data_IF_482121318804
#
_entry.id   IF_482121318804
#
_cell.length_a   1.000
_cell.length_b   1.000
_cell.length_c   1.000
_cell.angle_alpha   90.00
_cell.angle_beta   90.00
_cell.angle_gamma   90.00
#
_symmetry.space_group_name_H-M   'P 1'
#
loop_
_entity.id
_entity.type
_entity.pdbx_description
1 polymer ?
#
# COMPACT_ATOMS: atom_id res chain seq x y z
N UNK A 1 16.63 10.36 -9.79
CA UNK A 1 15.56 9.40 -10.36
C UNK A 1 15.07 8.92 -8.32
N UNK A 2 13.78 9.44 -8.10
CA UNK A 2 13.06 9.16 -6.87
C UNK A 2 12.28 8.03 -6.97
N UNK A 3 12.62 6.68 -6.44
CA UNK A 3 11.61 5.98 -6.71
C UNK A 3 10.48 5.92 -5.61
N UNK A 4 9.34 5.75 -6.66
CA UNK A 4 7.69 5.90 -5.00
C UNK A 4 8.13 5.12 -4.20
N UNK A 5 7.42 5.66 -2.82
CA UNK A 5 8.02 4.78 -1.73
C UNK A 5 6.74 3.86 -1.17
N UNK A 6 5.88 3.23 -2.39
CA UNK A 6 5.38 2.12 -1.90
C UNK A 6 5.03 0.72 -2.22
N UNK A 7 6.61 0.19 -2.72
CA UNK A 7 6.92 -0.90 -2.87
C UNK A 7 7.93 -1.75 -1.64
N UNK A 8 7.76 -1.82 -0.29
CA UNK A 8 8.82 -2.02 0.22
C UNK A 8 8.81 -3.75 0.51
N UNK A 9 8.22 -4.38 -0.44
CA UNK A 9 8.05 -6.03 -0.65
C UNK A 9 7.91 -6.50 -1.70
N UNK A 10 9.63 -6.86 -2.32
CA UNK A 10 8.77 -7.56 -4.08
C UNK A 10 8.23 -8.25 -3.72
N UNK A 11 6.42 -8.52 -4.21
CA UNK A 11 5.75 -8.79 -5.14
C UNK A 11 6.47 -10.22 -5.82
N UNK A 12 6.57 -11.31 -5.62
CA UNK A 12 7.19 -12.01 -7.03
C UNK A 12 6.27 -11.56 -7.91
N UNK A 13 6.70 -11.10 -8.78
CA UNK A 13 5.60 -11.00 -10.58
C UNK A 13 4.71 -11.98 -10.72
N UNK A 14 3.48 -11.99 -10.98
CA UNK A 14 3.01 -12.57 -12.10
C UNK A 14 2.72 -11.52 -13.60
N UNK A 15 3.43 -12.30 -14.21
CA UNK A 15 3.15 -11.08 -15.44
C UNK A 15 2.43 -10.41 -15.98
N UNK A 16 2.24 -9.52 -17.03
CA UNK A 16 1.32 -8.73 -17.87
C UNK A 16 1.33 -9.93 -18.86
N UNK A 17 -0.43 -10.34 -19.14
CA UNK A 17 -0.80 -11.13 -19.79
C UNK A 17 -2.45 -10.52 -20.22
N UNK A 18 -2.32 -9.17 -20.50
CA UNK A 18 -3.57 -8.60 -21.07
C UNK A 18 -3.43 -7.28 -21.93
N UNK A 19 -3.05 -7.60 -22.86
CA UNK A 19 -2.61 -6.26 -23.96
C UNK A 19 -3.18 -5.51 -24.57
N UNK A 20 -2.99 -3.89 -24.53
CA UNK A 20 -3.74 -3.41 -25.51
C UNK A 20 -3.50 -3.58 -26.86
N UNK A 21 -4.68 -3.71 -27.41
CA UNK A 21 -4.77 -4.25 -29.18
C UNK A 21 -6.24 -3.53 -29.86
N UNK A 22 -5.86 -3.18 -30.81
CA UNK A 22 -6.41 -1.91 -31.28
C UNK A 22 -7.93 -2.40 -32.04
N UNK A 23 -8.80 -1.47 -32.02
CA UNK A 23 -10.22 -1.10 -32.43
C UNK A 23 -10.38 -1.79 -33.99
N UNK A 24 -11.35 -2.68 -34.64
CA UNK A 24 -11.99 -3.07 -35.65
C UNK A 24 -12.95 -3.72 -35.56
N UNK A 25 -13.67 -2.96 -36.77
CA UNK A 25 -14.88 -3.98 -37.53
C UNK A 25 -16.79 -3.33 -36.20
N UNK A 26 -16.84 -2.12 -36.40
CA UNK A 26 -17.90 -1.47 -37.38
C UNK A 26 -19.60 -2.45 -37.51
N UNK A 27 -20.54 -2.05 -36.92
CA UNK A 27 -22.10 -2.26 -37.48
C UNK A 27 -22.78 -1.05 -37.52
N UNK A 28 -23.54 -0.66 -38.11
CA UNK A 28 -23.97 0.38 -38.62
C UNK A 28 -25.60 0.24 -38.44
N UNK A 29 -26.05 0.98 -37.59
CA UNK A 29 -27.82 1.21 -38.00
C UNK A 29 -27.75 2.45 -37.65
N UNK A 30 -28.46 3.59 -38.02
CA UNK A 30 -29.56 4.38 -37.66
C UNK A 30 -30.44 4.12 -37.44
N UNK A 31 -31.25 5.66 -37.71
CA UNK A 31 -32.96 6.00 -36.87
C UNK A 31 -32.93 6.03 -35.56
N UNK A 32 -33.25 6.73 -35.31
CA UNK A 32 -34.22 8.27 -35.70
C UNK A 32 -35.82 7.60 -35.26
N UNK A 33 -35.97 9.28 -34.53
CA UNK A 33 -36.83 9.90 -33.75
C UNK A 33 -38.01 9.26 -32.75
N UNK A 34 -38.20 10.04 -31.54
CA UNK A 34 -39.70 9.75 -30.88
C UNK A 34 -39.41 9.26 -29.42
N UNK A 35 -40.18 10.89 -29.23
CA UNK A 35 -41.03 11.24 -27.81
C UNK A 35 -41.91 10.57 -28.02
N UNK A 36 -43.07 9.54 -27.11
CA UNK A 36 -44.10 9.45 -26.58
C UNK A 36 -44.51 8.57 -25.65
N UNK A 37 -45.82 8.44 -25.19
CA UNK A 37 -45.93 7.24 -23.80
C UNK A 37 -47.07 6.84 -23.82
N UNK A 38 -47.36 5.47 -23.39
CA UNK A 38 -48.48 4.88 -23.37
C UNK A 38 -48.48 3.05 -23.50
N UNK A 39 -49.03 2.06 -23.33
CA UNK A 39 -49.23 1.26 -23.76
C UNK A 39 -49.36 -0.24 -22.67
N UNK A 40 -50.08 -0.58 -21.83
CA UNK A 40 -49.90 -2.08 -21.07
C UNK A 40 -49.88 -3.41 -21.67
N UNK A 41 -48.92 -4.36 -20.96
CA UNK A 41 -49.54 -5.38 -20.90
C UNK A 41 -48.00 -6.56 -21.03
N UNK A 42 -47.69 -7.15 -19.95
CA UNK A 42 -48.48 -8.42 -19.44
C UNK A 42 -47.31 -9.63 -19.95
N UNK A 43 -46.38 -10.54 -18.82
CA UNK A 43 -45.89 -11.47 -19.08
C UNK A 43 -44.32 -11.98 -19.55
N UNK A 44 -43.82 -12.34 -18.75
CA UNK A 44 -42.11 -13.14 -18.89
C UNK A 44 -40.93 -12.80 -17.80
N UNK A 45 -41.17 -11.97 -16.65
CA UNK A 45 -40.10 -12.03 -16.07
C UNK A 45 -39.27 -13.67 -14.64
N UNK A 46 -38.47 -14.31 -16.19
CA UNK A 46 -37.69 -14.71 -15.17
C UNK A 46 -36.36 -14.80 -14.57
N UNK A 47 -36.31 -15.05 -13.68
CA UNK A 47 -34.92 -14.54 -13.06
C UNK A 47 -33.57 -14.82 -13.10
N UNK A 48 -33.19 -13.97 -13.65
CA UNK A 48 -31.54 -13.64 -14.23
C UNK A 48 -30.85 -12.83 -13.86
N UNK A 49 -31.22 -11.89 -12.51
CA UNK A 49 -30.66 -10.82 -12.02
C UNK A 49 -29.23 -11.34 -11.74
N UNK A 50 -28.18 -10.61 -12.38
CA UNK A 50 -26.65 -11.22 -11.89
C UNK A 50 -26.81 -10.31 -9.99
N UNK A 51 -26.95 -10.89 -9.33
CA UNK A 51 -27.10 -10.12 -7.69
C UNK A 51 -27.45 -11.76 -6.64
N UNK A 52 -26.71 -12.41 -6.86
CA UNK A 52 -26.62 -13.75 -6.29
C UNK A 52 -25.53 -13.67 -4.85
N UNK A 53 -26.23 -12.85 -3.90
CA UNK A 53 -25.85 -13.74 -2.34
C UNK A 53 -26.46 -14.85 -2.45
N UNK A 54 -25.14 -15.89 -2.06
CA UNK A 54 -25.56 -17.60 -1.75
C UNK A 54 -25.62 -17.38 0.08
N UNK A 55 -26.75 -18.61 0.17
CA UNK A 55 -26.91 -18.88 1.92
C UNK A 55 -25.96 -19.48 2.37
N UNK A 56 -24.70 -19.35 2.38
CA UNK A 56 -23.69 -20.17 2.71
C UNK A 56 -22.69 -18.95 3.63
N UNK A 57 -23.12 -18.18 4.13
CA UNK A 57 -22.11 -17.24 5.38
C UNK A 57 -22.18 -18.32 6.48
N UNK A 58 -21.39 -18.96 6.65
CA UNK A 58 -20.85 -19.31 7.70
C UNK A 58 -19.63 -18.44 8.37
N UNK A 59 -20.17 -17.98 9.28
CA UNK A 59 -19.19 -16.81 9.89
C UNK A 59 -18.32 -17.70 11.17
N UNK A 60 -16.95 -17.55 10.08
CA UNK A 60 -16.01 -17.83 11.21
C UNK A 60 -15.77 -16.55 11.90
N UNK A 61 -14.87 -16.33 12.95
CA UNK A 61 -14.48 -15.25 13.35
C UNK A 61 -13.87 -14.21 12.27
N UNK A 62 -14.59 -13.06 12.45
CA UNK A 62 -13.82 -12.22 11.08
C UNK A 62 -12.79 -11.49 11.18
N UNK A 63 -12.22 -12.51 10.45
CA UNK A 63 -10.27 -11.75 10.26
C UNK A 63 -10.00 -11.15 8.79
N UNK A 64 -11.34 -11.23 7.67
CA UNK A 64 -11.51 -11.13 6.21
C UNK A 64 -12.42 -10.36 6.05
N UNK A 65 -12.53 -9.20 6.61
CA UNK A 65 -13.60 -8.09 5.56
C UNK A 65 -12.33 -6.81 5.98
N UNK A 66 -12.72 -6.26 4.96
CA UNK A 66 -12.33 -4.41 4.53
C UNK A 66 -10.45 -4.43 3.94
N UNK A 67 -10.49 -4.15 3.02
CA UNK A 67 -9.52 -3.15 2.51
C UNK A 67 -8.10 -3.66 1.92
N UNK A 68 -7.79 -3.51 0.25
CA UNK A 68 -6.86 -4.30 0.13
C UNK A 68 -5.67 -2.91 0.39
N UNK A 69 -4.62 -3.17 0.97
CA UNK A 69 -3.83 -1.95 1.06
C UNK A 69 -2.88 -1.23 2.04
N UNK A 70 -3.54 -1.21 2.98
CA UNK A 70 -2.83 -1.06 4.41
C UNK A 70 -2.76 -2.09 5.87
N UNK A 71 -1.77 -2.59 6.04
CA UNK A 71 -1.44 -3.49 6.98
C UNK A 71 -0.12 -4.14 7.37
N UNK A 72 0.62 -4.05 8.24
CA UNK A 72 1.17 -4.77 9.21
C UNK A 72 1.23 -6.37 9.47
N UNK A 73 -0.40 -6.96 8.89
CA UNK A 73 -0.39 -8.39 8.71
C UNK A 73 0.15 -9.28 8.06
N UNK A 74 0.59 -8.68 6.71
CA UNK A 74 0.71 -9.28 5.34
C UNK A 74 2.39 -9.47 5.58
N UNK A 75 3.27 -8.24 6.42
CA UNK A 75 4.76 -8.74 6.74
C UNK A 75 4.74 -9.88 7.81
N UNK A 76 3.90 -9.64 8.65
CA UNK A 76 3.95 -9.90 9.78
C UNK A 76 3.69 -11.72 9.96
N UNK A 77 2.62 -12.20 9.24
CA UNK A 77 2.60 -13.05 8.73
C UNK A 77 3.80 -13.98 8.20
N UNK A 78 4.42 -13.33 7.37
CA UNK A 78 5.53 -13.63 6.52
C UNK A 78 6.87 -14.04 7.07
N UNK A 79 7.08 -12.84 8.04
CA UNK A 79 8.26 -12.80 9.24
C UNK A 79 8.12 -14.46 10.44
N UNK A 80 6.67 -13.98 10.54
CA UNK A 80 6.39 -14.84 11.82
C UNK A 80 6.16 -16.80 11.07
N UNK A 81 6.40 -16.61 9.96
CA UNK A 81 6.64 -18.24 9.62
C UNK A 81 7.86 -18.37 9.04
N UNK A 82 8.35 -17.48 8.60
CA UNK A 82 9.81 -17.19 8.06
C UNK A 82 10.96 -17.53 9.38
N UNK A 83 10.71 -16.63 10.09
CA UNK A 83 11.48 -16.89 12.07
C UNK A 83 10.96 -17.76 12.77
N UNK A 84 9.79 -18.22 12.49
CA UNK A 84 9.18 -19.01 13.66
C UNK A 84 8.91 -19.03 15.07
N UNK A 85 8.59 -17.80 14.72
CA UNK A 85 8.42 -16.96 16.37
C UNK A 85 7.11 -17.03 16.78
N UNK A 86 7.47 -16.74 18.21
CA UNK A 86 6.14 -17.54 19.07
C UNK A 86 5.04 -16.49 19.27
N UNK A 87 3.83 -16.30 19.31
CA UNK A 87 3.26 -15.59 19.14
C UNK A 87 3.37 -14.54 20.82
N UNK A 88 4.09 -14.52 21.69
CA UNK A 88 5.00 -13.10 22.28
C UNK A 88 5.60 -12.43 21.55
N UNK A 89 6.36 -13.39 20.69
CA UNK A 89 7.16 -12.18 19.99
C UNK A 89 6.78 -11.75 18.35
N UNK A 90 5.38 -12.58 18.21
CA UNK A 90 4.44 -12.02 17.00
C UNK A 90 3.66 -10.77 17.33
N UNK A 91 3.26 -10.61 18.64
CA UNK A 91 2.61 -9.62 19.50
C UNK A 91 3.70 -8.04 19.38
N UNK A 92 4.57 -8.29 20.16
CA UNK A 92 5.56 -7.47 20.12
C UNK A 92 6.43 -7.07 18.88
N UNK A 93 6.41 -7.87 17.88
CA UNK A 93 7.17 -7.34 16.69
C UNK A 93 6.00 -6.60 15.76
N UNK A 94 4.50 -7.25 16.09
CA UNK A 94 3.46 -6.15 15.67
C UNK A 94 3.75 -4.74 15.99
N UNK A 95 3.82 -4.68 17.31
CA UNK A 95 3.76 -2.93 17.99
C UNK A 95 4.78 -2.68 17.18
N UNK A 96 5.98 -3.15 16.99
CA UNK A 96 6.71 -2.61 16.63
C UNK A 96 7.23 -2.16 14.79
N UNK A 97 6.59 -2.97 14.16
CA UNK A 97 6.14 -2.92 12.73
C UNK A 97 5.02 -1.73 12.20
N UNK A 98 3.94 -1.40 13.70
CA UNK A 98 3.02 -0.41 13.84
C UNK A 98 3.76 0.83 13.87
N UNK A 99 4.31 0.73 14.77
CA UNK A 99 5.15 2.46 15.21
C UNK A 99 5.95 2.61 14.11
N UNK A 100 6.71 1.76 13.25
CA UNK A 100 7.79 1.96 12.20
C UNK A 100 6.57 2.10 10.59
N UNK A 101 5.94 2.09 10.71
CA UNK A 101 5.09 2.28 9.57
C UNK A 101 4.07 3.59 9.49
N UNK A 102 3.95 4.35 10.89
CA UNK A 102 3.26 5.20 11.34
C UNK A 102 4.47 6.47 11.04
N UNK A 103 5.83 6.23 11.45
CA UNK A 103 7.01 7.40 11.10
C UNK A 103 6.84 7.27 9.44
N UNK A 104 7.28 6.17 8.94
CA UNK A 104 7.32 6.45 7.71
C UNK A 104 6.38 7.27 6.79
N UNK A 105 4.83 6.97 7.25
CA UNK A 105 3.85 7.77 6.56
C UNK A 105 4.04 9.05 6.76
N UNK A 106 4.09 9.55 8.26
CA UNK A 106 4.71 11.11 8.67
C UNK A 106 5.52 11.76 7.78
N UNK A 107 6.70 10.63 7.37
CA UNK A 107 8.11 11.08 6.78
C UNK A 107 7.68 11.17 5.05
N UNK A 108 6.71 10.48 4.83
CA UNK A 108 5.88 10.94 3.34
C UNK A 108 5.66 11.86 3.06
N UNK A 109 4.30 12.41 4.27
CA UNK A 109 4.03 13.39 4.48
C UNK A 109 4.53 14.86 4.51
N UNK A 110 6.29 14.66 5.40
CA UNK A 110 6.91 15.74 5.65
C UNK A 110 7.24 16.07 4.21
N UNK A 111 7.85 14.95 3.80
CA UNK A 111 8.80 15.10 2.26
C UNK A 111 7.62 15.73 1.30
N UNK A 112 6.43 15.28 1.38
CA UNK A 112 5.45 16.08 0.61
C UNK A 112 5.02 17.44 0.73
N UNK A 113 5.14 17.97 1.57
CA UNK A 113 5.32 19.25 2.24
C UNK A 113 6.37 19.74 1.90
N UNK A 114 7.83 19.46 2.13
CA UNK A 114 9.27 19.96 1.67
C UNK A 114 9.02 19.89 0.00
N UNK A 115 8.63 19.04 -0.75
CA UNK A 115 8.53 19.36 -2.24
C UNK A 115 7.78 20.66 -2.41
N UNK A 116 6.19 20.87 -1.82
CA UNK A 116 5.56 22.01 -1.91
C UNK A 116 6.41 22.87 -1.63
N UNK A 117 7.24 23.18 -0.55
CA UNK A 117 7.86 24.18 0.01
C UNK A 117 8.86 24.54 -0.92
N UNK A 118 9.51 23.85 -1.98
CA UNK A 118 10.65 24.28 -2.94
C UNK A 118 9.84 24.64 -3.80
N UNK A 119 8.52 24.31 -4.27
CA UNK A 119 8.33 24.78 -5.39
C UNK A 119 7.65 25.76 -5.24
N UNK A 120 7.43 25.91 -4.35
CA UNK A 120 7.25 27.67 -3.88
C UNK A 120 8.23 28.81 -4.02
N UNK A 121 9.53 28.24 -3.52
CA UNK A 121 10.52 28.75 -3.12
C UNK A 121 11.15 29.39 -5.16
N UNK A 122 10.58 28.68 -5.94
CA UNK A 122 11.06 28.84 -7.44
C UNK A 122 9.80 28.89 -8.08
N UNK A 123 8.88 29.16 -8.03
CA UNK A 123 7.53 29.90 -8.22
C UNK A 123 7.59 31.37 -8.23
N UNK A 124 8.33 32.37 -7.41
CA UNK A 124 8.23 33.33 -7.98
C UNK A 124 8.92 33.79 -8.99
N UNK A 125 8.53 35.10 -8.94
CA UNK A 125 9.67 35.96 -10.08
C UNK A 125 11.73 35.90 -10.00
N UNK A 126 11.82 35.72 -8.72
CA UNK A 126 13.01 35.47 -8.14
C UNK A 126 13.34 34.24 -6.97
N UNK A 127 14.25 33.98 -7.48
CA UNK A 127 14.67 32.35 -6.25
C UNK A 127 14.72 32.80 -5.20
N UNK A 128 13.82 32.17 -4.16
CA UNK A 128 13.65 32.32 -2.97
C UNK A 128 14.55 31.42 -1.74
N UNK A 129 16.00 31.87 -2.16
CA UNK A 129 16.75 30.92 -1.50
C UNK A 129 16.71 30.34 0.01
N UNK A 130 15.92 31.31 0.81
CA UNK A 130 15.80 30.95 2.32
C UNK A 130 14.73 30.08 2.63
N UNK A 131 13.81 30.26 1.80
CA UNK A 131 12.59 29.30 2.09
C UNK A 131 12.88 27.64 1.07
N UNK A 132 13.95 27.46 -0.14
CA UNK A 132 14.38 26.68 -0.17
C UNK A 132 15.59 25.98 1.13
N UNK A 133 16.04 26.66 1.51
CA UNK A 133 17.20 26.03 2.74
C UNK A 133 16.35 25.33 3.77
N UNK A 134 14.73 25.96 4.51
CA UNK A 134 14.29 25.86 5.41
C UNK A 134 13.66 24.61 4.54
N UNK A 135 12.73 24.39 3.17
CA UNK A 135 12.45 22.76 2.96
C UNK A 135 13.40 21.96 3.08
N UNK A 136 15.04 22.50 2.81
CA UNK A 136 15.83 21.33 2.45
C UNK A 136 15.98 20.94 4.32
N UNK A 137 16.28 21.85 5.69
CA UNK A 137 16.79 21.54 6.60
C UNK A 137 15.21 20.90 7.32
N UNK A 138 14.18 21.20 6.71
CA UNK A 138 12.84 20.52 6.98
C UNK A 138 12.83 18.47 6.87
N UNK A 139 13.24 18.74 5.18
CA UNK A 139 13.50 17.73 4.87
C UNK A 139 14.47 15.92 5.64
N UNK A 140 15.36 16.92 6.00
CA UNK A 140 16.52 16.40 6.14
C UNK A 140 16.17 15.84 7.88
N UNK A 141 15.70 16.91 8.59
CA UNK A 141 15.00 16.25 10.14
C UNK A 141 14.18 15.54 9.81
N UNK A 142 13.53 15.05 9.31
CA UNK A 142 12.41 14.22 9.00
C UNK A 142 12.99 13.08 8.56
N UNK A 143 14.30 12.91 7.66
CA UNK A 143 14.48 11.71 7.39
C UNK A 143 15.70 11.15 9.05
N UNK A 144 16.45 12.24 9.27
CA UNK A 144 16.94 11.56 10.45
C UNK A 144 16.17 11.01 11.69
N UNK A 145 14.92 11.52 12.02
CA UNK A 145 13.82 11.16 12.73
C UNK A 145 13.59 9.25 12.16
N UNK A 146 13.15 9.83 11.15
CA UNK A 146 13.03 8.22 10.55
C UNK A 146 14.50 7.33 10.95
N UNK A 147 15.46 7.47 10.13
CA UNK A 147 16.42 6.71 10.59
C UNK A 147 16.83 5.87 12.07
N UNK A 148 16.63 7.70 12.70
CA UNK A 148 16.67 6.75 14.59
C UNK A 148 15.59 5.78 14.93
N UNK A 149 14.47 6.33 14.23
CA UNK A 149 13.42 5.01 14.29
C UNK A 149 13.31 3.86 13.84
N UNK A 150 14.11 3.53 12.72
CA UNK A 150 14.49 2.38 12.04
C UNK A 150 15.87 1.44 13.20
N UNK A 151 16.57 2.30 13.85
CA UNK A 151 17.90 1.83 14.38
C UNK A 151 17.01 1.18 15.56
N UNK A 152 16.11 2.15 16.38
CA UNK A 152 15.68 1.58 17.63
C UNK A 152 14.44 0.92 17.58
N UNK A 153 13.60 0.11 16.41
CA UNK A 153 13.14 -0.63 15.73
C UNK A 153 13.98 -2.13 15.32
N UNK A 154 15.12 -2.07 14.90
CA UNK A 154 16.12 -2.93 14.83
C UNK A 154 16.87 -3.45 15.78
N UNK A 155 16.98 -2.42 17.02
CA UNK A 155 17.39 -3.10 18.48
C UNK A 155 16.13 -3.58 19.10
N UNK A 156 15.25 -3.28 19.15
CA UNK A 156 13.44 -3.94 19.61
C UNK A 156 13.86 -4.93 18.97
N UNK A 157 13.75 -5.60 17.64
CA UNK A 157 13.54 -7.05 17.07
C UNK A 157 14.61 -7.61 17.33
N UNK A 158 15.88 -6.93 17.47
CA UNK A 158 16.73 -7.69 17.95
C UNK A 158 16.87 -8.73 19.24
N UNK A 159 16.52 -7.83 19.97
CA UNK A 159 16.20 -8.17 21.24
C UNK A 159 14.89 -9.20 21.57
N UNK A 160 13.83 -9.29 20.78
CA UNK A 160 12.93 -9.96 21.03
C UNK A 160 13.57 -11.60 20.24
N UNK A 161 14.23 -11.53 19.39
CA UNK A 161 14.51 -12.73 18.62
C UNK A 161 15.84 -13.56 19.17
N UNK A 162 15.99 -14.88 19.07
CA UNK A 162 17.21 -15.98 19.61
C UNK A 162 17.85 -15.76 18.75
N UNK A 163 19.24 -16.66 18.95
CA UNK A 163 20.75 -16.25 17.84
C UNK A 163 20.00 -17.41 17.08
N UNK A 164 19.56 -18.13 16.38
CA UNK A 164 18.91 -18.58 15.28
C UNK A 164 18.41 -17.90 14.51
N UNK A 165 16.83 -17.13 15.08
CA UNK A 165 16.36 -16.21 14.36
C UNK A 165 16.92 -14.64 14.00
N UNK A 166 18.11 -14.15 14.77
CA UNK A 166 18.30 -13.00 14.24
C UNK A 166 19.53 -13.58 12.97
N UNK A 167 19.96 -14.76 12.99
CA UNK A 167 20.88 -15.38 11.47
C UNK A 167 19.78 -15.32 10.58
N UNK A 168 18.84 -15.78 10.52
CA UNK A 168 17.70 -15.70 9.82
C UNK A 168 17.10 -14.61 9.12
N UNK A 169 16.91 -13.80 10.27
CA UNK A 169 16.41 -12.31 9.64
C UNK A 169 17.90 -11.20 9.28
N UNK A 170 19.17 -11.46 9.93
CA UNK A 170 19.95 -10.56 8.87
C UNK A 170 20.18 -11.27 7.49
N UNK A 171 20.11 -12.93 7.03
CA UNK A 171 20.03 -13.46 6.04
C UNK A 171 18.89 -12.82 5.05
N UNK A 172 17.64 -12.89 5.41
CA UNK A 172 16.57 -11.58 5.28
C UNK A 172 16.79 -10.58 4.55
N UNK A 173 17.43 -9.74 5.63
CA UNK A 173 17.69 -8.49 4.75
C UNK A 173 19.16 -8.38 4.22
N UNK A 174 19.90 -9.13 3.92
CA UNK A 174 21.12 -9.20 2.65
C UNK A 174 20.85 -9.79 1.66
N UNK A 175 19.73 -10.80 1.81
CA UNK A 175 18.92 -10.93 0.35
C UNK A 175 18.29 -9.69 0.37
N UNK A 176 17.99 -8.95 0.34
CA UNK A 176 16.53 -8.17 -0.19
C UNK A 176 15.29 -8.26 0.31
N UNK A 177 15.28 -9.96 0.95
CA UNK A 177 14.04 -10.23 0.82
C UNK A 177 12.98 -9.27 2.01
N UNK A 178 13.55 -9.01 3.07
CA UNK A 178 13.34 -7.58 3.27
C UNK A 178 13.64 -6.48 3.28
N UNK A 179 13.18 -5.58 3.18
CA UNK A 179 13.39 -4.27 3.05
C UNK A 179 13.13 -3.08 3.85
N UNK A 180 13.80 -2.72 4.44
CA UNK A 180 13.62 -1.45 5.56
C UNK A 180 13.95 -0.18 5.11
#
# INVERSE_FOLDING_TARGET
>A
MYPGFFGWWKRGGCGPSAGCGPHDGAHMHGHGHGCGPRGFGRHGGGPFGPGGGGPFAHGGPDWDAEGGGFGVRRPLRFLAWKLELEEEQVAKLATILDDLKTERAQASVDNRRSVASFADAVAGDTFDAAKAKEAGDARVKSAEQLREAVVKALGEIHAILDGEQRKKLSYLLRTGTLSI
#
